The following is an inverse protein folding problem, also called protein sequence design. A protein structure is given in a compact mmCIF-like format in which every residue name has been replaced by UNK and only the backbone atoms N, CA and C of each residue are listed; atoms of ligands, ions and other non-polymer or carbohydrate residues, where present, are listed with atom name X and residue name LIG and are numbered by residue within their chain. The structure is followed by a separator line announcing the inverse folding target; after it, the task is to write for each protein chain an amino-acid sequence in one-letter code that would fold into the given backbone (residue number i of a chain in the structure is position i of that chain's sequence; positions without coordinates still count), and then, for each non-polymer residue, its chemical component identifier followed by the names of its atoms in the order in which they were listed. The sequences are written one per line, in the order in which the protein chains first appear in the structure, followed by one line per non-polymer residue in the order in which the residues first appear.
data_IF_964498955150
#
_entry.id   IF_964498955150
#
_cell.length_a   1.000
_cell.length_b   1.000
_cell.length_c   1.000
_cell.angle_alpha   90.00
_cell.angle_beta   90.00
_cell.angle_gamma   90.00
#
_symmetry.space_group_name_H-M   'P 1'
#
loop_
_entity.id
_entity.type
_entity.pdbx_description
1 polymer ?
#
# COMPACT_ATOMS: atom_id res chain seq x y z
N UNK A 1 -1.76 2.54 -17.45
CA UNK A 1 0.07 2.35 -16.45
C UNK A 1 -0.12 0.57 -16.57
N UNK A 2 0.70 -0.02 -17.43
CA UNK A 2 0.96 -1.33 -17.13
C UNK A 2 2.28 -1.71 -16.33
N UNK A 3 2.72 -0.76 -15.91
CA UNK A 3 3.89 -0.91 -15.02
C UNK A 3 3.61 -0.88 -13.32
N UNK A 4 2.14 -0.94 -13.05
CA UNK A 4 1.48 -0.93 -11.60
C UNK A 4 0.20 -1.87 -11.63
N UNK A 5 -0.04 -2.92 -10.64
CA UNK A 5 -1.00 -3.43 -10.60
C UNK A 5 -1.51 -2.54 -8.76
N UNK A 6 -3.13 -2.64 -8.90
CA UNK A 6 -3.93 -2.09 -8.07
C UNK A 6 -4.65 -2.90 -6.90
N UNK A 7 -4.26 -3.19 -5.92
CA UNK A 7 -5.04 -4.13 -5.14
C UNK A 7 -6.38 -3.65 -4.18
N UNK A 8 -7.27 -3.80 -4.02
CA UNK A 8 -8.30 -3.42 -3.10
C UNK A 8 -8.53 -3.91 -2.17
N UNK A 9 -8.18 -3.88 -0.48
CA UNK A 9 -8.25 -4.49 0.66
C UNK A 9 -9.52 -5.01 0.92
N UNK A 10 -10.61 -4.33 0.32
CA UNK A 10 -11.83 -4.39 0.49
C UNK A 10 -11.97 -5.36 -0.65
N UNK A 11 -11.77 -5.17 -1.76
CA UNK A 11 -12.39 -5.79 -2.36
C UNK A 11 -11.64 -7.52 -2.05
N UNK A 12 -10.44 -7.72 -1.75
CA UNK A 12 -9.60 -8.94 -1.53
C UNK A 12 -10.45 -9.51 -0.71
N UNK A 13 -11.31 -8.97 0.51
CA UNK A 13 -12.21 -10.01 1.92
C UNK A 13 -12.96 -10.26 0.77
N UNK A 14 -13.48 -10.15 -0.20
CA UNK A 14 -14.52 -11.01 -0.60
C UNK A 14 -14.47 -12.37 -1.67
N UNK A 15 -14.93 -13.28 -1.64
CA UNK A 15 -14.36 -14.74 -1.89
C UNK A 15 -14.72 -15.22 -3.01
N UNK A 16 -15.14 -13.79 -3.84
CA UNK A 16 -14.67 -14.26 -5.44
C UNK A 16 -13.65 -13.32 -6.19
N UNK A 17 -12.86 -12.06 -5.26
CA UNK A 17 -12.00 -11.61 -5.38
C UNK A 17 -10.80 -12.52 -6.03
N UNK A 18 -10.16 -13.39 -5.36
CA UNK A 18 -8.97 -13.95 -5.87
C UNK A 18 -9.61 -15.09 -7.26
N UNK A 19 -10.42 -15.95 -7.21
CA UNK A 19 -10.99 -16.86 -8.02
C UNK A 19 -11.10 -15.80 -9.62
N UNK A 20 -11.90 -14.90 -9.21
CA UNK A 20 -12.11 -13.86 -10.36
C UNK A 20 -11.24 -12.68 -11.39
N UNK A 21 -10.18 -12.16 -9.96
CA UNK A 21 -9.71 -11.38 -10.15
C UNK A 21 -8.36 -11.41 -10.11
N UNK A 22 -7.88 -12.40 -9.27
CA UNK A 22 -6.33 -12.54 -9.41
C UNK A 22 -5.47 -12.92 -10.89
N UNK A 23 -6.05 -13.58 -11.91
CA UNK A 23 -6.39 -13.26 -13.38
C UNK A 23 -5.45 -11.99 -13.78
N UNK A 24 -6.05 -10.39 -13.27
CA UNK A 24 -5.71 -9.51 -13.49
C UNK A 24 -4.41 -8.49 -13.28
N UNK A 25 -4.06 -9.42 -12.02
CA UNK A 25 -2.37 -9.24 -11.23
C UNK A 25 -1.61 -10.44 -11.59
N UNK A 26 -0.98 -10.52 -12.54
CA UNK A 26 0.06 -11.38 -13.21
C UNK A 26 0.86 -11.05 -12.15
N UNK A 27 1.41 -12.44 -11.95
CA UNK A 27 2.63 -12.89 -10.88
C UNK A 27 2.49 -12.41 -9.70
N UNK A 28 1.63 -12.02 -8.91
CA UNK A 28 1.05 -11.81 -7.72
C UNK A 28 0.69 -13.00 -7.21
N UNK A 29 1.10 -13.77 -6.02
CA UNK A 29 0.95 -14.31 -5.68
C UNK A 29 0.14 -14.82 -4.22
N UNK A 30 -1.46 -15.48 -4.57
CA UNK A 30 -2.70 -15.03 -3.70
C UNK A 30 -1.92 -16.23 -2.18
N UNK A 31 -1.95 -15.99 -1.43
CA UNK A 31 -1.60 -17.04 -0.17
C UNK A 31 -3.39 -18.25 -0.17
N UNK A 32 -3.90 -17.89 0.04
CA UNK A 32 -5.51 -18.44 0.39
C UNK A 32 -6.61 -17.71 -0.79
N UNK A 33 -7.55 -18.16 -0.65
CA UNK A 33 -8.77 -17.50 -1.06
C UNK A 33 -9.14 -16.02 -1.11
N UNK A 34 -9.19 -15.80 -0.12
CA UNK A 34 -9.31 -14.15 1.07
C UNK A 34 -8.68 -13.62 1.56
N UNK A 35 -8.40 -12.22 1.35
CA UNK A 35 -7.63 -11.52 2.44
C UNK A 35 -8.91 -11.51 3.91
N UNK A 36 -8.63 -12.15 4.79
CA UNK A 36 -9.10 -11.95 6.07
C UNK A 36 -8.66 -12.59 7.09
N UNK A 37 -8.04 -11.68 8.28
CA UNK A 37 -6.69 -12.22 9.48
C UNK A 37 -7.58 -13.38 10.61
N UNK A 38 -8.86 -12.93 10.70
CA UNK A 38 -9.86 -13.45 11.21
C UNK A 38 -10.57 -15.02 11.13
N UNK A 39 -10.89 -15.34 10.10
CA UNK A 39 -10.95 -16.50 9.34
C UNK A 39 -9.77 -17.66 9.25
N UNK A 40 -10.39 -18.77 9.66
CA UNK A 40 -9.49 -19.94 9.28
C UNK A 40 -9.22 -19.95 7.92
N UNK A 41 -9.96 -19.79 7.10
CA UNK A 41 -9.45 -19.91 5.20
C UNK A 41 -8.77 -18.83 4.75
N UNK A 42 -8.57 -17.49 5.53
CA UNK A 42 -8.45 -16.37 5.44
C UNK A 42 -6.62 -16.16 5.27
N UNK A 43 -6.40 -15.29 4.40
CA UNK A 43 -4.67 -15.03 4.74
C UNK A 43 -4.79 -13.96 5.38
N UNK A 44 -4.04 -13.52 6.03
CA UNK A 44 -3.50 -12.44 6.56
C UNK A 44 -2.12 -11.13 5.57
N UNK A 45 -1.52 -9.94 6.28
CA UNK A 45 -0.88 -9.49 5.25
C UNK A 45 0.39 -9.93 5.40
N UNK A 46 0.57 -10.97 6.56
CA UNK A 46 1.73 -11.35 6.17
C UNK A 46 2.26 -12.17 5.48
N UNK A 47 1.69 -13.62 5.40
CA UNK A 47 1.25 -14.08 4.45
C UNK A 47 1.03 -13.43 2.91
N UNK A 48 0.89 -13.01 2.73
CA UNK A 48 0.75 -11.64 1.63
C UNK A 48 2.15 -11.19 0.99
N UNK A 49 2.73 -10.70 1.93
CA UNK A 49 3.97 -10.40 2.20
C UNK A 49 5.23 -11.12 1.57
N UNK A 50 4.68 -12.12 2.62
CA UNK A 50 6.06 -12.85 2.65
C UNK A 50 5.97 -14.05 1.38
N UNK A 51 4.38 -13.56 0.21
CA UNK A 51 4.86 -14.20 -0.86
C UNK A 51 5.06 -13.97 -2.09
N UNK A 52 4.68 -12.24 -1.86
CA UNK A 52 5.09 -11.36 -2.95
C UNK A 52 6.46 -10.12 -2.78
N UNK A 53 7.11 -10.24 -1.74
CA UNK A 53 8.01 -9.10 -1.46
C UNK A 53 8.97 -9.96 -2.15
N UNK A 54 10.32 -8.93 -2.12
CA UNK A 54 11.39 -8.92 -3.28
C UNK A 54 11.11 -9.46 -4.80
N UNK A 55 9.38 -9.56 -5.42
CA UNK A 55 9.11 -9.42 -6.69
C UNK A 55 8.82 -8.37 -6.71
N UNK A 56 7.87 -7.43 -6.21
CA UNK A 56 7.36 -6.18 -6.01
C UNK A 56 7.50 -5.14 -5.24
N UNK A 57 7.76 -3.77 -5.58
CA UNK A 57 7.66 -2.95 -4.25
C UNK A 57 6.41 -2.92 -4.17
N UNK A 58 5.91 -2.76 -2.85
CA UNK A 58 4.37 -3.12 -2.14
C UNK A 58 4.24 -1.51 -1.60
N UNK A 59 2.70 -1.04 -2.08
CA UNK A 59 2.39 0.32 -1.45
C UNK A 59 1.13 0.02 -0.80
N UNK A 60 1.17 0.50 0.28
CA UNK A 60 -0.42 0.82 1.22
C UNK A 60 -0.87 2.29 1.25
N UNK A 61 -2.21 2.43 0.75
CA UNK A 61 -3.06 3.76 0.84
C UNK A 61 -3.92 3.52 2.33
N UNK A 62 -3.57 4.41 3.30
CA UNK A 62 -4.13 4.32 4.24
C UNK A 62 -4.28 3.05 4.97
N UNK A 63 -2.43 2.48 4.98
CA UNK A 63 -2.09 1.62 5.88
C UNK A 63 -3.08 0.15 5.21
N UNK A 64 -2.34 -0.99 6.40
CA UNK A 64 -3.46 -2.62 6.16
C UNK A 64 -3.63 -2.92 7.08
N UNK A 65 -5.46 -3.39 7.05
CA UNK A 65 -6.52 -3.97 7.98
C UNK A 65 -6.05 -4.62 9.15
N UNK A 66 -4.75 -4.86 9.21
CA UNK A 66 -4.25 -5.68 10.45
C UNK A 66 -2.99 -5.61 10.14
N UNK A 67 -2.55 -5.88 11.71
CA UNK A 67 -0.84 -5.25 12.00
C UNK A 67 0.07 -6.28 11.88
N UNK A 68 -0.32 -7.43 11.28
CA UNK A 68 0.71 -9.23 10.83
C UNK A 68 1.62 -8.89 10.45
N UNK A 69 2.06 -7.69 9.53
CA UNK A 69 3.45 -7.48 8.51
C UNK A 69 4.54 -6.64 9.87
N UNK A 70 4.10 -6.29 10.97
CA UNK A 70 4.78 -5.98 12.12
C UNK A 70 4.95 -7.05 12.75
N UNK A 71 4.82 -8.12 12.99
CA UNK A 71 5.12 -9.38 13.56
C UNK A 71 5.83 -10.15 12.69
N UNK A 72 5.75 -10.09 11.23
CA UNK A 72 6.82 -10.61 10.33
C UNK A 72 8.15 -9.82 9.91
N UNK A 73 8.21 -8.85 10.60
CA UNK A 73 9.11 -7.71 10.55
C UNK A 73 9.64 -6.85 9.40
N UNK A 74 8.54 -6.92 8.76
CA UNK A 74 7.82 -5.55 8.11
C UNK A 74 8.09 -4.29 8.70
N UNK A 75 8.30 -3.08 8.08
CA UNK A 75 7.63 -1.62 8.38
C UNK A 75 6.54 -1.10 7.54
N UNK A 76 6.39 -0.01 7.73
CA UNK A 76 5.47 1.13 6.39
C UNK A 76 6.08 2.02 6.92
N UNK A 77 6.79 2.74 6.22
CA UNK A 77 7.37 3.83 5.57
C UNK A 77 6.59 4.69 4.78
N UNK A 78 6.16 5.58 4.63
CA UNK A 78 5.54 6.71 3.92
C UNK A 78 6.32 6.46 2.73
N UNK A 79 5.79 7.25 1.74
CA UNK A 79 5.94 7.55 -0.01
C UNK A 79 5.17 8.19 0.03
N UNK A 80 5.44 9.51 -0.42
CA UNK A 80 4.33 10.49 -1.03
C UNK A 80 3.20 10.18 -0.36
N UNK A 81 2.02 10.26 -0.77
CA UNK A 81 0.46 9.87 -0.33
C UNK A 81 0.81 8.49 -0.08
N UNK A 82 1.24 7.47 -0.08
CA UNK A 82 1.06 5.87 0.04
C UNK A 82 2.16 5.69 1.51
N UNK A 83 2.45 4.35 2.06
CA UNK A 83 3.05 3.96 2.74
C UNK A 83 3.97 2.63 1.69
N UNK A 84 5.34 2.64 1.95
CA UNK A 84 5.88 1.61 0.85
C UNK A 84 5.93 0.64 2.33
N UNK A 85 5.81 -0.88 2.13
CA UNK A 85 5.92 -1.77 3.29
C UNK A 85 7.82 -2.12 2.78
N UNK A 86 8.17 -2.34 3.89
CA UNK A 86 10.03 -2.41 3.44
C UNK A 86 10.57 -3.55 4.69
N UNK A 87 11.20 -4.26 4.55
CA UNK A 87 12.16 -4.83 5.48
C UNK A 87 13.31 -4.08 5.83
N UNK A 88 12.93 -3.83 7.29
CA UNK A 88 14.38 -2.76 7.81
C UNK A 88 15.64 -3.70 7.55
N UNK A 89 16.75 -2.69 7.47
CA UNK A 89 18.24 -3.09 6.70
C UNK A 89 18.29 -3.78 7.77
N UNK A 90 19.14 -5.00 7.45
CA UNK A 90 20.12 -5.93 9.04
C UNK A 90 21.11 -6.27 7.98
N UNK A 91 22.19 -5.95 8.99
CA UNK A 91 23.99 -5.08 8.54
C UNK A 91 24.11 -6.67 7.97
N UNK A 92 24.12 -7.59 8.65
CA UNK A 92 23.88 -9.07 8.46
C UNK A 92 23.99 -9.77 6.71
N UNK A 93 22.79 -9.19 6.48
CA UNK A 93 22.17 -9.52 4.98
C UNK A 93 21.91 -8.40 4.32
N UNK A 94 22.51 -7.55 3.75
CA UNK A 94 22.44 -6.66 2.57
C UNK A 94 21.36 -6.90 1.33
N UNK A 95 19.84 -6.63 1.03
CA UNK A 95 19.66 -7.09 0.10
C UNK A 95 18.53 -5.81 -0.77
N UNK A 96 18.42 -5.70 -1.95
CA UNK A 96 17.72 -4.92 -2.63
C UNK A 96 16.59 -3.95 -1.77
N UNK A 97 15.63 -5.23 -1.04
CA UNK A 97 14.64 -5.25 -0.65
C UNK A 97 14.67 -4.17 0.62
N UNK A 98 15.80 -4.28 1.20
CA UNK A 98 15.88 -3.84 2.76
C UNK A 98 16.07 -2.22 2.55
N UNK A 99 15.38 -1.67 3.70
CA UNK A 99 15.68 -0.14 4.25
C UNK A 99 15.97 0.45 5.02
N UNK A 100 17.05 1.22 5.62
CA UNK A 100 17.42 1.87 6.58
C UNK A 100 16.14 2.81 7.00
N UNK A 101 15.06 2.64 7.92
CA UNK A 101 14.16 3.19 7.88
C UNK A 101 14.61 4.91 8.48
N UNK A 102 15.11 4.42 8.99
CA UNK A 102 16.01 6.62 9.15
C UNK A 102 16.68 7.29 8.39
N UNK A 103 17.74 6.79 7.37
CA UNK A 103 17.51 6.96 6.11
C UNK A 103 16.26 7.63 4.93
N UNK A 104 15.18 6.94 5.38
CA UNK A 104 14.14 7.11 4.47
C UNK A 104 13.36 8.32 5.26
N UNK A 105 13.59 8.73 6.47
CA UNK A 105 12.84 10.10 6.52
C UNK A 105 13.41 11.58 6.22
N UNK A 106 14.73 11.34 5.27
CA UNK A 106 15.64 12.58 5.18
C UNK A 106 15.12 11.75 3.22
N UNK A 107 14.56 11.29 2.66
CA UNK A 107 14.08 10.91 1.38
C UNK A 107 12.63 11.37 0.82
N UNK A 108 11.91 11.74 2.08
CA UNK A 108 10.16 11.78 2.25
C UNK A 108 10.14 12.78 0.96
N UNK A 109 10.44 13.89 1.47
CA UNK A 109 10.62 14.85 0.66
C UNK A 109 10.57 14.96 -0.43
N UNK A 110 11.40 14.47 -0.89
CA UNK A 110 11.79 13.82 -2.79
C UNK A 110 10.35 13.00 -3.51
N UNK A 111 9.90 12.38 -2.52
CA UNK A 111 8.77 11.53 -3.06
C UNK A 111 7.68 12.01 -3.12
N UNK A 112 7.43 13.51 -2.21
CA UNK A 112 6.04 14.21 -1.97
C UNK A 112 5.73 14.89 -3.93
N UNK A 113 5.15 15.06 -4.24
CA UNK A 113 4.54 15.87 -5.42
C UNK A 113 5.09 17.25 -5.19
N UNK A 114 5.61 18.08 -6.11
CA UNK A 114 5.92 19.10 -5.62
C UNK A 114 4.67 19.99 -5.43
N UNK A 115 4.37 20.70 -3.87
CA UNK A 115 3.06 21.51 -3.71
C UNK A 115 3.11 22.69 -4.90
N UNK A 116 1.54 21.89 -5.37
CA UNK A 116 1.56 23.39 -6.49
C UNK A 116 1.17 24.45 -5.98
N UNK A 117 1.86 25.22 -6.46
CA UNK A 117 1.95 27.11 -5.78
C UNK A 117 0.36 27.33 -5.29
N UNK A 118 0.09 27.73 -4.47
CA UNK A 118 -0.47 27.98 -3.57
C UNK A 118 -1.68 28.50 -4.94
N UNK A 119 -2.46 27.78 -5.47
CA UNK A 119 -3.05 28.96 -6.57
C UNK A 119 -4.09 29.31 -5.66
N UNK A 120 -4.02 30.57 -5.59
CA UNK A 120 -5.35 31.27 -5.50
C UNK A 120 -6.77 30.70 -5.88
N UNK A 121 -6.88 29.54 -5.75
CA UNK A 121 -8.37 29.11 -6.40
C UNK A 121 -9.09 29.61 -5.58
N UNK A 122 -10.12 30.44 -6.70
CA UNK A 122 -10.70 31.41 -6.17
C UNK A 122 -12.26 30.62 -5.13
N UNK A 123 -12.41 31.09 -3.61
CA UNK A 123 -12.86 30.12 -2.64
C UNK A 123 -14.25 30.05 -3.24
N UNK A 124 -14.85 30.71 -4.50
CA UNK A 124 -16.14 30.20 -5.14
C UNK A 124 -15.53 28.60 -5.60
N UNK A 125 -14.84 27.39 -5.66
CA UNK A 125 -14.57 26.59 -6.33
C UNK A 125 -15.75 25.40 -6.46
N UNK A 126 -16.69 25.98 -5.30
CA UNK A 126 -18.02 24.74 -5.83
C UNK A 126 -19.23 25.27 -6.03
N UNK A 127 -19.80 25.03 -7.47
CA UNK A 127 -21.25 25.40 -7.47
C UNK A 127 -22.05 25.53 -6.30
N UNK A 128 -22.78 26.39 -5.87
CA UNK A 128 -24.07 26.75 -5.31
C UNK A 128 -24.83 25.23 -5.45
N UNK A 129 -25.64 24.76 -4.50
CA UNK A 129 -26.00 23.18 -4.41
C UNK A 129 -25.19 22.61 -4.95
N UNK A 130 -23.97 21.62 -4.58
CA UNK A 130 -23.19 20.40 -4.75
C UNK A 130 -23.00 20.10 -2.91
N UNK A 131 -22.73 19.28 -3.51
CA UNK A 131 -22.14 18.52 -1.97
C UNK A 131 -20.66 18.95 -1.10
N UNK A 132 -20.08 19.42 -1.83
CA UNK A 132 -18.82 20.52 -1.64
C UNK A 132 -18.98 21.82 -0.80
N UNK A 133 -20.58 22.11 -1.75
CA UNK A 133 -20.53 23.68 -1.02
C UNK A 133 -20.43 24.05 0.62
N UNK A 134 -19.57 24.44 0.63
CA UNK A 134 -19.62 25.11 2.23
C UNK A 134 -20.16 26.81 2.30
N UNK A 135 -21.47 26.81 2.52
CA UNK A 135 -21.94 28.27 3.11
C UNK A 135 -21.54 29.11 3.98
#
# INVERSE_FOLDING_TARGET
RQDLLVLDQNLMSTEWFVPKQARNAPGVAFPRSLYWPSRQDGFDMREFLDSNYGKFRIFTFAGTKDSSHLAAGYAAVPFGYAEEIVRPMDEGALTPWQVDVSMWAESVAWHMPRTPPFARLPLGKYPEGTWEYKA
#
